data_IF_265315464655
#
_entry.id   IF_265315464655
#
_cell.length_a   1.000
_cell.length_b   1.000
_cell.length_c   1.000
_cell.angle_alpha   90.00
_cell.angle_beta   90.00
_cell.angle_gamma   90.00
#
_symmetry.space_group_name_H-M   'P 1'
#
loop_
_entity.id
_entity.type
_entity.pdbx_description
1 polymer ?
#
# COMPACT_ATOMS: atom_id res chain seq x y z
N UNK A 1 32.71 2.14 8.88
CA UNK A 1 31.53 3.33 8.03
C UNK A 1 29.69 2.77 7.85
N UNK A 2 29.48 1.42 8.54
CA UNK A 2 28.33 1.17 8.50
C UNK A 2 27.17 1.73 9.91
N UNK A 3 28.33 1.97 11.04
CA UNK A 3 27.02 2.42 11.91
C UNK A 3 26.37 4.05 11.83
N UNK A 4 27.22 4.65 10.46
CA UNK A 4 26.42 6.01 9.86
C UNK A 4 25.02 5.80 9.19
N UNK A 5 25.05 5.01 8.37
CA UNK A 5 23.99 4.63 7.16
C UNK A 5 23.09 3.99 8.05
N UNK A 6 23.20 2.82 9.24
CA UNK A 6 22.41 2.76 9.90
C UNK A 6 20.92 3.64 10.49
N UNK A 7 21.82 4.35 11.24
CA UNK A 7 21.37 5.56 12.16
C UNK A 7 20.70 6.67 11.50
N UNK A 8 21.59 6.57 9.92
CA UNK A 8 20.66 7.60 8.76
C UNK A 8 19.24 7.08 7.97
N UNK A 9 19.28 5.51 7.94
CA UNK A 9 18.50 4.81 7.71
C UNK A 9 16.65 5.04 8.54
N UNK A 10 17.89 4.62 9.81
CA UNK A 10 16.52 4.59 11.24
C UNK A 10 15.31 5.92 10.98
N UNK A 11 16.73 6.94 10.98
CA UNK A 11 16.37 8.62 10.66
C UNK A 11 15.16 8.88 9.90
N UNK A 12 15.41 8.14 8.67
CA UNK A 12 14.45 8.56 7.34
C UNK A 12 13.58 7.56 7.57
N UNK A 13 13.20 6.24 8.26
CA UNK A 13 12.06 5.60 8.49
C UNK A 13 11.34 6.40 9.53
N UNK A 14 11.79 6.73 10.50
CA UNK A 14 10.98 7.58 11.44
C UNK A 14 10.39 8.73 10.97
N UNK A 15 11.05 9.66 9.99
CA UNK A 15 10.15 10.66 9.16
C UNK A 15 9.25 10.28 8.65
N UNK A 16 9.18 9.12 7.84
CA UNK A 16 8.63 8.81 6.63
C UNK A 16 7.40 8.29 7.54
N UNK A 17 7.48 7.40 8.85
CA UNK A 17 6.19 7.49 9.68
C UNK A 17 5.58 8.78 9.95
N UNK A 18 6.35 9.68 10.21
CA UNK A 18 5.58 10.81 10.98
C UNK A 18 5.13 11.66 9.81
N UNK A 19 5.42 11.45 8.61
CA UNK A 19 4.56 12.30 7.17
C UNK A 19 3.34 11.39 7.25
N UNK A 20 3.36 9.94 7.09
CA UNK A 20 2.41 8.96 6.73
C UNK A 20 1.18 9.30 8.20
N UNK A 21 1.84 9.46 8.85
CA UNK A 21 0.66 9.70 10.11
C UNK A 21 -0.10 11.29 10.01
N UNK A 22 0.41 12.03 9.94
CA UNK A 22 0.22 13.24 9.31
C UNK A 22 -0.42 13.36 8.08
N UNK A 23 -0.35 12.99 7.00
CA UNK A 23 -1.14 12.63 5.90
C UNK A 23 -2.36 11.96 6.39
N UNK A 24 -2.50 10.83 6.76
CA UNK A 24 -3.73 10.00 7.54
C UNK A 24 -4.60 10.79 8.15
N UNK A 25 -3.91 11.65 9.26
CA UNK A 25 -4.70 11.96 10.41
C UNK A 25 -5.54 13.53 9.53
N UNK A 26 -4.76 13.99 8.34
CA UNK A 26 -5.10 15.38 7.12
C UNK A 26 -6.13 14.47 6.88
N UNK A 27 -6.31 13.41 5.98
CA UNK A 27 -7.27 12.98 4.99
C UNK A 27 -7.92 11.83 5.38
N UNK A 28 -7.73 10.96 6.27
CA UNK A 28 -8.18 10.03 6.76
C UNK A 28 -9.64 10.59 7.93
N UNK A 29 -10.96 10.40 6.96
CA UNK A 29 -12.24 10.32 8.52
C UNK A 29 -11.75 9.00 9.30
N UNK A 30 -12.31 10.04 10.06
CA UNK A 30 -11.89 9.27 11.91
C UNK A 30 -10.60 8.51 12.65
N UNK A 31 -9.40 8.71 11.43
CA UNK A 31 -8.30 8.52 11.73
C UNK A 31 -7.78 8.98 13.45
N UNK A 32 -8.30 10.34 13.31
CA UNK A 32 -7.96 11.06 14.51
C UNK A 32 -8.49 10.45 15.72
N UNK A 33 -9.48 9.43 15.67
CA UNK A 33 -10.10 9.19 17.10
C UNK A 33 -9.13 7.82 17.64
N UNK A 34 -8.43 7.27 17.07
CA UNK A 34 -7.35 6.11 17.56
C UNK A 34 -5.98 7.06 17.87
N UNK A 35 -5.84 6.56 19.19
CA UNK A 35 -4.43 6.94 20.32
C UNK A 35 -3.39 6.90 19.23
N UNK A 36 -2.37 7.76 18.99
CA UNK A 36 -0.85 8.34 18.29
C UNK A 36 -0.06 7.09 18.39
N UNK A 37 -0.23 6.26 19.70
CA UNK A 37 0.60 4.81 19.42
C UNK A 37 0.44 3.73 19.20
N UNK A 38 -1.03 4.02 19.29
CA UNK A 38 -1.77 2.64 18.07
C UNK A 38 -1.93 2.74 16.68
N UNK A 39 -1.31 4.22 16.30
CA UNK A 39 -1.53 4.48 15.17
C UNK A 39 0.23 4.42 14.03
N UNK A 40 1.27 4.97 14.93
CA UNK A 40 2.37 4.88 15.04
C UNK A 40 2.28 3.02 14.83
N UNK A 41 2.20 2.51 15.87
CA UNK A 41 2.63 0.62 15.52
C UNK A 41 1.79 -0.03 14.38
N UNK A 42 0.34 0.37 14.00
CA UNK A 42 -0.07 0.04 13.06
C UNK A 42 0.66 0.57 11.65
N UNK A 43 1.19 1.72 11.19
CA UNK A 43 1.79 2.14 10.77
C UNK A 43 3.20 1.51 10.41
N UNK A 44 3.95 1.08 11.31
CA UNK A 44 5.16 0.22 11.33
C UNK A 44 5.06 -0.77 11.03
N UNK A 45 3.92 -1.24 11.26
CA UNK A 45 3.62 -2.58 11.09
C UNK A 45 3.18 -3.11 9.33
N UNK A 46 2.39 -1.75 8.83
CA UNK A 46 2.01 -1.73 7.70
C UNK A 46 3.09 -1.69 6.62
N UNK A 47 4.18 -0.43 6.90
CA UNK A 47 5.31 -0.83 6.31
C UNK A 47 6.10 -1.69 6.53
N UNK A 48 6.62 -2.34 7.10
CA UNK A 48 7.10 -3.57 7.24
C UNK A 48 6.32 -4.43 6.09
N UNK A 49 5.33 -4.68 6.13
CA UNK A 49 4.43 -5.55 5.44
C UNK A 49 4.76 -4.96 3.66
N UNK A 50 4.48 -4.10 3.44
CA UNK A 50 4.80 -3.31 2.02
C UNK A 50 6.47 -3.51 1.68
N UNK A 51 7.11 -3.51 2.32
CA UNK A 51 8.75 -3.35 2.04
C UNK A 51 8.57 -5.02 1.73
N UNK A 52 8.46 -5.83 2.67
CA UNK A 52 8.02 -6.96 2.06
C UNK A 52 7.66 -7.88 1.17
N UNK A 53 6.95 -6.82 0.49
CA UNK A 53 6.06 -7.30 -1.03
C UNK A 53 7.06 -6.47 -1.94
N UNK A 54 7.77 -5.80 -1.50
CA UNK A 54 9.05 -5.23 -2.95
C UNK A 54 8.20 -4.35 -3.09
N UNK A 55 7.63 -3.30 -2.03
CA UNK A 55 7.61 -1.94 -2.15
C UNK A 55 8.58 -0.75 -2.05
N UNK A 56 9.34 -0.38 -2.78
CA UNK A 56 10.53 0.17 -2.51
C UNK A 56 10.36 1.88 -2.65
N UNK A 57 9.48 2.21 -2.57
CA UNK A 57 9.09 3.62 -2.99
C UNK A 57 8.16 4.27 -1.78
N UNK A 58 8.27 5.01 -1.16
CA UNK A 58 7.69 6.11 -0.41
C UNK A 58 5.91 6.07 -0.94
N UNK A 59 6.09 6.08 -2.38
CA UNK A 59 4.66 6.22 -2.92
C UNK A 59 3.92 4.83 -2.73
N UNK A 60 4.86 3.75 -3.02
CA UNK A 60 4.15 2.25 -3.27
C UNK A 60 3.47 1.80 -1.74
N UNK A 61 4.32 2.00 -0.92
CA UNK A 61 4.31 1.83 0.33
C UNK A 61 3.13 2.57 0.89
N UNK A 62 2.68 4.15 0.76
CA UNK A 62 1.97 4.89 1.16
C UNK A 62 0.63 4.26 0.35
N UNK A 63 0.70 3.54 -0.27
CA UNK A 63 -0.58 3.32 -1.44
C UNK A 63 -0.95 1.90 -0.63
N UNK A 64 -0.19 1.40 -0.74
CA UNK A 64 -0.34 -0.43 0.33
C UNK A 64 -0.47 0.18 1.19
N UNK A 65 -0.33 0.67 2.48
CA UNK A 65 -1.05 0.89 3.99
C UNK A 65 -2.26 1.71 3.74
N UNK A 66 -2.67 2.56 2.77
CA UNK A 66 -4.22 2.73 2.40
C UNK A 66 -4.85 1.80 2.00
N UNK A 67 -4.42 1.06 1.29
CA UNK A 67 -5.16 -0.29 0.73
C UNK A 67 -5.60 -0.87 2.17
N UNK A 68 -4.42 -1.33 3.03
CA UNK A 68 -4.69 -1.95 4.45
C UNK A 68 -5.33 -0.83 5.29
N UNK A 69 -5.88 0.01 5.28
CA UNK A 69 -6.39 0.67 6.33
C UNK A 69 -7.65 0.62 5.95
N UNK A 70 -8.46 0.71 4.62
CA UNK A 70 -9.54 0.05 4.00
C UNK A 70 -10.02 -1.15 3.87
N UNK A 71 -9.14 -1.72 3.66
CA UNK A 71 -10.03 -3.66 3.35
C UNK A 71 -9.24 -4.27 4.57
N UNK A 72 -9.10 -3.75 5.25
CA UNK A 72 -8.11 -4.94 6.68
C UNK A 72 -7.09 -5.67 6.37
N UNK A 73 -6.12 -6.41 7.12
CA UNK A 73 -4.81 -7.25 6.66
C UNK A 73 -5.07 -8.50 6.15
N UNK A 74 -6.47 -8.97 5.62
CA UNK A 74 -6.56 -9.83 5.26
C UNK A 74 -6.91 -9.64 3.60
N UNK A 75 -7.05 -8.16 3.28
CA UNK A 75 -6.88 -8.00 1.61
C UNK A 75 -6.47 -8.05 0.53
N UNK A 76 -5.14 -8.91 0.69
CA UNK A 76 -4.58 -9.62 -0.03
C UNK A 76 -4.85 -10.79 -1.05
N UNK A 77 -6.18 -12.05 0.56
CA UNK A 77 -5.83 -13.06 0.17
C UNK A 77 -7.49 -12.97 -0.28
N UNK A 78 -8.32 -11.75 -0.81
CA UNK A 78 -9.50 -11.30 -1.15
C UNK A 78 -10.16 -12.01 -2.61
N UNK A 79 -8.44 -11.66 -3.41
CA UNK A 79 -8.19 -12.27 -4.80
C UNK A 79 -6.90 -13.11 -5.19
N UNK A 80 -6.96 -13.86 -5.74
CA UNK A 80 -5.78 -14.42 -6.41
C UNK A 80 -5.26 -13.73 -7.56
N UNK A 81 -5.68 -12.46 -8.29
CA UNK A 81 -5.53 -11.66 -9.31
C UNK A 81 -4.50 -10.71 -8.26
N UNK A 82 -5.24 -10.24 -7.53
CA UNK A 82 -4.22 -9.45 -6.23
C UNK A 82 -3.52 -10.04 -5.79
N UNK A 83 -3.47 -11.23 -5.13
CA UNK A 83 -2.32 -11.84 -4.21
C UNK A 83 -1.43 -11.86 -5.61
N UNK A 84 -1.70 -12.45 -6.94
CA UNK A 84 -0.76 -12.53 -7.85
C UNK A 84 0.23 -11.21 -8.49
N UNK A 85 -0.18 -10.06 -8.73
CA UNK A 85 0.22 -8.87 -8.72
C UNK A 85 0.94 -8.29 -7.48
N UNK A 86 0.88 -8.51 -6.35
CA UNK A 86 1.65 -7.94 -5.26
C UNK A 86 2.69 -8.96 -5.17
N UNK A 87 2.96 -10.37 -5.83
CA UNK A 87 4.53 -10.96 -5.79
C UNK A 87 5.06 -10.86 -7.58
N UNK A 88 4.22 -10.58 -8.20
CA UNK A 88 4.89 -9.67 -9.63
C UNK A 88 5.93 -8.98 -9.75
N UNK A 89 6.68 -9.77 -10.66
CA UNK A 89 8.20 -8.87 -11.31
C UNK A 89 8.18 -7.24 -11.80
N UNK A 90 6.07 -7.20 -12.00
CA UNK A 90 6.21 -6.12 -12.68
C UNK A 90 6.81 -4.97 -12.05
N UNK A 91 6.88 -3.88 -12.85
CA UNK A 91 7.17 -2.41 -12.30
C UNK A 91 6.35 -1.99 -10.72
N UNK A 92 7.21 -1.40 -10.14
CA UNK A 92 6.20 -0.81 -8.92
C UNK A 92 5.17 0.47 -9.30
N UNK A 93 5.64 1.21 -10.51
CA UNK A 93 4.23 2.01 -10.77
C UNK A 93 3.06 1.38 -11.48
N UNK A 94 3.36 0.07 -12.02
CA UNK A 94 2.12 -0.67 -12.51
C UNK A 94 1.49 -1.58 -11.55
N UNK A 95 1.90 -2.13 -10.66
CA UNK A 95 1.56 -2.82 -9.56
C UNK A 95 0.84 -1.82 -8.35
N UNK A 96 1.06 -0.85 -8.47
CA UNK A 96 0.50 0.68 -7.61
C UNK A 96 -1.02 0.76 -8.00
N UNK A 97 -0.47 1.11 -9.42
CA UNK A 97 -2.11 1.40 -10.18
C UNK A 97 -2.97 0.73 -10.42
N UNK A 98 -2.28 -0.62 -10.60
CA UNK A 98 -3.27 -1.77 -10.81
C UNK A 98 -4.33 -2.03 -9.52
N UNK A 99 -3.04 -2.08 -8.23
CA UNK A 99 -3.42 -2.93 -7.01
C UNK A 99 -4.46 -1.27 -6.30
N UNK A 100 -4.48 0.25 -7.23
CA UNK A 100 -5.32 0.85 -6.06
C UNK A 100 -6.92 1.17 -7.02
N UNK A 101 -6.44 0.65 -8.25
CA UNK A 101 -7.80 0.70 -9.28
C UNK A 101 -8.91 -0.59 -8.44
N UNK A 102 -7.94 -1.37 -8.18
CA UNK A 102 -8.71 -2.96 -7.43
C UNK A 102 -9.44 -2.58 -6.62
N UNK A 103 -8.64 -1.35 -5.55
CA UNK A 103 -8.64 -1.33 -4.16
C UNK A 103 -10.19 -0.56 -4.46
N UNK A 104 -10.48 0.38 -4.98
CA UNK A 104 -11.50 1.09 -5.34
C UNK A 104 -12.59 0.89 -6.17
N UNK A 105 -12.45 -0.16 -6.80
CA UNK A 105 -13.62 -0.92 -7.56
C UNK A 105 -14.06 -1.53 -6.15
N UNK A 106 -13.36 -2.57 -5.44
CA UNK A 106 -14.02 -2.93 -4.24
C UNK A 106 -15.10 -1.96 -2.89
N UNK A 107 -13.87 -0.63 -2.66
CA UNK A 107 -14.67 0.40 -2.02
C UNK A 107 -15.82 0.92 -2.32
N UNK A 108 -16.10 0.45 -4.08
CA UNK A 108 -17.50 0.85 -4.63
C UNK A 108 -18.39 -0.19 -4.18
N UNK A 109 -18.12 -1.63 -4.35
CA UNK A 109 -19.19 -2.35 -4.54
C UNK A 109 -18.70 -3.74 -3.58
N UNK A 110 -18.71 -3.14 -2.06
CA UNK A 110 -17.68 -4.73 -1.44
C UNK A 110 -18.05 -5.78 -1.79
N UNK A 111 -19.37 -6.32 -2.30
CA UNK A 111 -19.47 -8.04 -2.30
C UNK A 111 -18.81 -8.37 -3.91
N UNK A 112 -18.45 -7.44 -4.72
CA UNK A 112 -18.06 -7.68 -6.16
C UNK A 112 -16.75 -7.71 -6.72
N UNK A 113 -15.72 -8.75 -6.06
CA UNK A 113 -14.80 -9.17 -5.94
C UNK A 113 -14.38 -9.12 -7.42
N UNK A 114 -15.32 -10.12 -8.33
CA UNK A 114 -15.12 -10.24 -9.92
C UNK A 114 -15.16 -8.93 -10.64
N UNK A 115 -15.43 -7.83 -10.19
CA UNK A 115 -15.43 -6.29 -11.04
C UNK A 115 -14.33 -5.88 -10.31
N UNK A 116 -14.08 -5.82 -8.94
CA UNK A 116 -12.35 -5.41 -8.68
C UNK A 116 -11.42 -6.20 -9.35
N UNK A 117 -11.01 -7.42 -9.59
CA UNK A 117 -10.49 -8.52 -10.91
C UNK A 117 -10.29 -7.73 -12.22
N UNK A 118 -11.54 -7.56 -12.70
CA UNK A 118 -11.56 -6.82 -14.34
C UNK A 118 -11.35 -5.67 -14.22
N UNK A 119 -11.30 -4.69 -13.15
CA UNK A 119 -10.58 -3.74 -12.85
C UNK A 119 -9.26 -3.65 -12.25
N UNK A 120 -8.82 -4.33 -12.24
CA UNK A 120 -6.93 -4.86 -12.00
C UNK A 120 -6.51 -5.19 -13.32
N UNK A 121 -7.45 -6.40 -14.23
CA UNK A 121 -7.24 -6.41 -15.43
C UNK A 121 -6.83 -5.37 -16.53
N UNK A 122 -7.65 -4.75 -16.31
CA UNK A 122 -8.11 -3.27 -17.26
C UNK A 122 -7.01 -2.54 -16.91
N UNK A 123 -6.39 -2.42 -15.90
CA UNK A 123 -5.37 -0.99 -15.52
C UNK A 123 -4.12 -1.77 -15.79
N UNK A 124 -3.88 -3.03 -15.69
CA UNK A 124 -2.50 -3.93 -16.69
C UNK A 124 -2.30 -3.74 -17.67
N UNK A 125 -3.19 -3.80 -18.38
CA UNK A 125 -3.46 -3.53 -19.93
C UNK A 125 -3.13 -2.47 -20.77
N UNK A 126 -3.72 -1.40 -19.63
CA UNK A 126 -3.55 0.12 -20.01
C UNK A 126 -2.36 0.36 -19.89
N UNK A 127 -1.69 -0.21 -18.79
CA UNK A 127 0.02 0.35 -18.14
C UNK A 127 1.00 -0.43 -18.75
N UNK A 128 0.34 -1.58 -20.54
CA UNK A 128 1.16 -2.46 -20.88
C UNK A 128 2.66 -1.36 -21.03
N UNK A 129 2.72 -0.40 -21.85
CA UNK A 129 3.52 0.64 -22.46
C UNK A 129 4.41 1.00 -21.10
N UNK A 130 4.37 0.84 -20.23
CA UNK A 130 4.88 1.65 -18.70
C UNK A 130 6.02 0.67 -18.21
N UNK A 131 6.39 -0.68 -18.66
CA UNK A 131 7.17 -1.32 -18.66
C UNK A 131 6.70 -3.08 -18.61
N UNK A 132 7.88 -3.99 -18.96
CA UNK A 132 7.41 -5.73 -18.85
C UNK A 132 8.27 -6.17 -17.43
#
# INVERSE_FOLDING_TARGET
MEIRTEQLNEAAHAAFLERLDAAFERDLADYHRIEREQRLQFLTAAVELAENKGFASEQGIASYVLALWYLDIDFEGKSDELASLLLSSLPEVRRVHAMNQWVEALLGEPDNIAAADEALKKALHLTEPWGN
#
